data_IF_054919588265
#
_entry.id   IF_054919588265
#
_cell.length_a   1.000
_cell.length_b   1.000
_cell.length_c   1.000
_cell.angle_alpha   90.00
_cell.angle_beta   90.00
_cell.angle_gamma   90.00
#
_symmetry.space_group_name_H-M   'P 1'
#
loop_
_entity.id
_entity.type
_entity.pdbx_description
1 polymer ?
#
# COMPACT_ATOMS: atom_id res chain seq x y z
N UNK A 1 1.85 -14.06 -6.15
CA UNK A 1 1.79 -12.82 -5.37
C UNK A 1 1.84 -12.09 -6.50
N UNK A 2 1.05 -10.92 -6.84
CA UNK A 2 0.88 -10.07 -7.58
C UNK A 2 1.36 -8.38 -6.78
N UNK A 3 2.41 -7.79 -7.37
CA UNK A 3 2.59 -6.72 -6.94
C UNK A 3 2.34 -5.59 -7.86
N UNK A 4 1.71 -4.62 -6.76
CA UNK A 4 1.25 -3.43 -7.03
C UNK A 4 2.01 -1.98 -6.47
N UNK A 5 2.05 -0.90 -6.99
CA UNK A 5 2.85 0.02 -6.86
C UNK A 5 2.26 1.66 -6.91
N UNK A 6 1.89 1.81 -5.73
CA UNK A 6 0.97 3.47 -5.21
C UNK A 6 2.22 4.41 -5.02
N UNK A 7 1.70 5.36 -6.07
CA UNK A 7 2.51 6.68 -5.74
C UNK A 7 2.19 7.50 -4.77
N UNK A 8 2.05 8.20 -3.79
CA UNK A 8 1.73 9.19 -3.13
C UNK A 8 2.44 10.73 -3.35
N UNK A 9 1.74 11.58 -3.95
CA UNK A 9 2.46 12.95 -4.57
C UNK A 9 2.71 13.82 -3.42
N UNK A 10 2.37 13.18 -2.29
CA UNK A 10 3.11 14.18 -0.78
C UNK A 10 3.38 12.87 0.45
N UNK A 11 4.34 13.55 1.29
CA UNK A 11 4.72 12.62 2.19
C UNK A 11 3.79 12.01 3.22
N UNK A 12 3.30 11.25 3.54
CA UNK A 12 2.62 10.71 4.10
C UNK A 12 3.08 9.84 5.21
N UNK A 13 2.49 9.94 6.74
CA UNK A 13 3.60 8.98 7.39
C UNK A 13 3.26 7.66 7.11
N UNK A 14 4.15 6.62 7.54
CA UNK A 14 4.24 4.67 6.71
C UNK A 14 3.04 4.32 7.18
N UNK A 15 2.63 4.48 8.91
CA UNK A 15 1.01 4.20 9.35
C UNK A 15 -0.22 4.68 8.78
N UNK A 16 -0.03 5.50 8.00
CA UNK A 16 -1.42 6.63 7.67
C UNK A 16 -1.48 5.95 5.98
N UNK A 17 -0.40 5.41 5.54
CA UNK A 17 -0.08 5.06 4.40
C UNK A 17 -0.78 3.39 4.05
N UNK A 18 -0.26 2.61 5.07
CA UNK A 18 -0.96 1.52 5.24
C UNK A 18 -2.14 1.52 5.48
N UNK A 19 -2.51 2.14 6.11
CA UNK A 19 -3.72 2.01 6.98
C UNK A 19 -5.26 2.47 5.37
N UNK A 20 -4.61 3.61 4.59
CA UNK A 20 -5.42 3.94 3.53
C UNK A 20 -5.35 2.41 2.70
N UNK A 21 -3.76 1.95 2.47
CA UNK A 21 -3.96 0.51 1.28
C UNK A 21 -4.64 0.03 1.51
N UNK A 22 -4.82 -0.37 3.21
CA UNK A 22 -6.15 -1.77 3.59
C UNK A 22 -6.65 -1.13 3.27
N UNK A 23 -7.66 -0.38 3.69
CA UNK A 23 -9.01 -0.03 3.55
C UNK A 23 -9.48 0.04 2.07
N UNK A 24 -8.45 0.26 1.03
CA UNK A 24 -8.50 0.09 -0.41
C UNK A 24 -8.55 -1.14 -1.06
N UNK A 25 -7.78 -2.20 -0.49
CA UNK A 25 -8.34 -3.43 -0.24
C UNK A 25 -9.31 -3.90 0.12
N UNK A 26 -9.41 -3.82 1.26
CA UNK A 26 -11.14 -4.32 1.34
C UNK A 26 -12.54 -3.67 0.74
N UNK A 27 -12.23 -2.47 0.75
CA UNK A 27 -13.81 -1.86 0.14
C UNK A 27 -13.54 -2.10 -1.48
N UNK A 28 -12.65 -2.73 -1.65
CA UNK A 28 -12.38 -3.29 -3.61
C UNK A 28 -12.19 -4.74 -3.20
N UNK A 29 -12.31 -5.16 -2.25
CA UNK A 29 -12.00 -7.00 -2.11
C UNK A 29 -11.27 -7.43 -2.70
N UNK A 30 -9.75 -6.62 -2.64
CA UNK A 30 -8.86 -7.25 -3.30
C UNK A 30 -8.10 -8.76 -3.71
N UNK A 31 -7.87 -9.51 -4.13
CA UNK A 31 -6.90 -11.20 -4.25
C UNK A 31 -5.86 -10.86 -2.97
N UNK A 32 -5.92 -11.45 -2.06
CA UNK A 32 -4.93 -11.76 -1.19
C UNK A 32 -4.09 -12.96 -1.35
N UNK A 33 -2.65 -13.52 -1.45
CA UNK A 33 -1.87 -12.24 -0.78
C UNK A 33 -1.63 -11.12 -1.52
N UNK A 34 -1.25 -9.76 -1.11
CA UNK A 34 -0.51 -8.89 -1.74
C UNK A 34 0.37 -8.05 -1.44
N UNK A 35 1.18 -7.59 -2.10
CA UNK A 35 2.69 -6.92 -1.89
C UNK A 35 2.28 -5.50 -2.47
N UNK A 36 2.61 -4.65 -1.90
CA UNK A 36 2.15 -3.52 -2.73
C UNK A 36 3.35 -2.41 -2.41
N UNK A 37 4.04 -1.91 -3.50
CA UNK A 37 5.38 -0.70 -2.97
C UNK A 37 4.82 0.34 -2.79
N UNK A 38 4.81 1.32 -1.82
CA UNK A 38 4.24 2.49 -1.80
C UNK A 38 5.32 3.71 -1.64
N UNK A 39 5.36 4.41 -2.43
CA UNK A 39 6.58 5.66 -3.64
C UNK A 39 6.10 6.83 -2.62
N UNK A 40 6.76 7.44 -1.75
CA UNK A 40 6.70 9.00 -1.86
C UNK A 40 7.91 9.55 -2.01
N UNK A 41 8.08 10.71 -2.27
CA UNK A 41 8.59 11.74 -2.51
C UNK A 41 9.96 11.67 -1.83
N UNK A 42 9.78 11.42 -0.32
CA UNK A 42 11.21 11.32 0.58
C UNK A 42 11.49 9.87 0.84
N UNK A 43 10.84 9.24 0.45
CA UNK A 43 11.08 7.61 0.10
C UNK A 43 10.14 6.72 -0.49
N UNK A 44 10.36 5.82 -0.16
CA UNK A 44 9.71 4.34 -0.51
C UNK A 44 9.80 3.09 0.35
N UNK A 45 8.51 2.48 0.40
CA UNK A 45 8.27 1.32 1.52
C UNK A 45 7.21 0.67 0.74
N UNK A 46 7.49 -1.21 1.66
CA UNK A 46 7.07 -2.06 1.23
C UNK A 46 6.01 -2.93 2.12
N UNK A 47 4.55 -2.69 1.59
CA UNK A 47 3.56 -3.06 2.40
C UNK A 47 3.07 -4.75 1.54
N UNK A 48 3.45 -5.14 2.81
CA UNK A 48 2.63 -7.36 2.20
C UNK A 48 1.64 -7.07 3.14
N UNK A 49 0.60 -7.34 2.55
CA UNK A 49 -0.66 -7.89 3.61
C UNK A 49 -1.14 -9.59 3.06
N UNK A 50 -1.17 -10.07 4.53
CA UNK A 50 -1.04 -11.58 4.33
C UNK A 50 -2.25 -11.60 4.98
N UNK A 51 -2.99 -13.22 5.06
CA UNK A 51 -4.09 -13.39 5.44
C UNK A 51 -4.05 -13.68 7.03
#
# INVERSE_FOLDING_TARGET
>A
MKNHTIYFPWDIQKRSAECYVRAIIKEFGLPLPLKINLILPSKEYILEVEH
#
